data_IF_926500462975
#
_entry.id   IF_926500462975
#
_cell.length_a   1.000
_cell.length_b   1.000
_cell.length_c   1.000
_cell.angle_alpha   90.00
_cell.angle_beta   90.00
_cell.angle_gamma   90.00
#
_symmetry.space_group_name_H-M   'P 1'
#
loop_
_entity.id
_entity.type
_entity.pdbx_description
1 polymer ?
#
# COMPACT_ATOMS: atom_id res chain seq x y z
N UNK A 1 8.05 -8.50 -26.34
CA UNK A 1 6.71 -7.57 -25.58
C UNK A 1 6.07 -7.75 -24.16
N UNK A 2 7.33 -7.17 -23.53
CA UNK A 2 6.78 -8.08 -22.05
C UNK A 2 6.77 -6.16 -21.09
N UNK A 3 6.16 -5.37 -21.22
CA UNK A 3 6.01 -3.98 -20.27
C UNK A 3 4.38 -4.27 -19.94
N UNK A 4 3.75 -4.81 -19.73
CA UNK A 4 2.65 -4.55 -19.38
C UNK A 4 2.01 -4.96 -18.06
N UNK A 5 2.14 -5.66 -17.56
CA UNK A 5 2.38 -6.30 -15.96
C UNK A 5 2.63 -4.90 -15.08
N UNK A 6 3.52 -4.08 -15.15
CA UNK A 6 4.11 -3.15 -14.23
C UNK A 6 2.99 -1.83 -14.08
N UNK A 7 2.73 -1.10 -15.34
CA UNK A 7 1.93 -0.39 -15.31
C UNK A 7 0.23 -1.12 -14.58
N UNK A 8 -0.18 -1.73 -15.14
CA UNK A 8 -1.51 -2.27 -14.10
C UNK A 8 -0.99 -2.52 -12.56
N UNK A 9 -0.27 -2.88 -12.21
CA UNK A 9 0.20 -2.92 -10.39
C UNK A 9 -0.30 -1.38 -10.15
N UNK A 10 0.77 -0.50 -10.75
CA UNK A 10 0.60 1.27 -10.23
C UNK A 10 -0.70 1.36 -10.14
N UNK A 11 -1.21 1.65 -11.26
CA UNK A 11 -2.43 1.72 -11.83
C UNK A 11 -3.46 1.39 -10.57
N UNK A 12 -3.61 0.03 -10.26
CA UNK A 12 -4.45 -0.64 -9.05
C UNK A 12 -4.41 -0.22 -8.23
N UNK A 13 -3.14 0.69 -7.90
CA UNK A 13 -2.61 0.87 -6.48
C UNK A 13 -3.29 2.16 -6.50
N UNK A 14 -3.16 2.85 -7.22
CA UNK A 14 -3.18 4.71 -7.29
C UNK A 14 -5.02 4.60 -7.41
N UNK A 15 -5.91 3.73 -7.55
CA UNK A 15 -7.15 3.65 -7.86
C UNK A 15 -7.60 3.56 -6.58
N UNK A 16 -7.29 2.12 -6.06
CA UNK A 16 -7.45 1.58 -4.65
C UNK A 16 -7.25 2.75 -3.23
N UNK A 17 -6.13 3.15 -3.87
CA UNK A 17 -5.76 4.06 -2.68
C UNK A 17 -6.44 5.57 -2.49
N UNK A 18 -6.70 6.34 -4.05
CA UNK A 18 -7.63 7.11 -3.86
C UNK A 18 -9.26 6.99 -3.61
N UNK A 19 -9.34 6.09 -3.71
CA UNK A 19 -10.85 4.97 -3.18
C UNK A 19 -10.89 5.13 -1.63
N UNK A 20 -9.79 4.81 -0.83
CA UNK A 20 -10.00 4.47 0.15
C UNK A 20 -9.60 5.73 1.29
N UNK A 21 -9.02 6.72 0.51
CA UNK A 21 -8.45 7.90 0.94
C UNK A 21 -10.04 9.21 1.07
N UNK A 22 -10.92 8.90 -0.22
CA UNK A 22 -12.25 9.78 -0.51
C UNK A 22 -13.13 9.00 0.40
N UNK A 23 -12.90 7.18 0.96
CA UNK A 23 -13.88 7.13 1.74
C UNK A 23 -13.66 7.43 3.61
N UNK A 24 -12.14 7.54 3.71
CA UNK A 24 -11.56 7.92 4.94
C UNK A 24 -11.85 9.28 5.02
N UNK A 25 -11.66 10.57 4.35
CA UNK A 25 -12.31 11.99 4.34
C UNK A 25 -13.85 12.15 4.30
N UNK A 26 -14.62 11.47 3.66
CA UNK A 26 -15.99 11.24 4.04
C UNK A 26 -16.45 10.72 5.26
N UNK A 27 -15.56 9.76 5.79
CA UNK A 27 -15.75 9.69 7.43
C UNK A 27 -14.87 10.57 8.59
N UNK A 28 -14.48 11.63 8.01
CA UNK A 28 -13.92 12.77 8.67
C UNK A 28 -12.41 12.99 9.13
N UNK A 29 -11.98 11.63 8.73
CA UNK A 29 -10.49 11.64 9.04
C UNK A 29 -9.78 12.56 7.57
N UNK A 30 -9.12 13.31 7.88
CA UNK A 30 -8.22 14.54 7.07
C UNK A 30 -7.18 14.08 7.27
N UNK A 31 -6.32 14.63 6.52
CA UNK A 31 -4.83 14.37 5.98
C UNK A 31 -4.12 13.49 5.68
N UNK A 32 -5.37 12.56 5.29
CA UNK A 32 -4.28 10.83 4.71
C UNK A 32 -3.86 10.47 3.62
N UNK A 33 -2.85 10.51 3.13
CA UNK A 33 -2.06 10.22 1.92
C UNK A 33 -2.11 8.58 1.50
N UNK A 34 -2.34 8.28 -0.07
CA UNK A 34 -2.31 6.73 -0.12
C UNK A 34 -1.23 5.95 0.39
N UNK A 35 0.34 6.84 0.70
CA UNK A 35 1.59 6.35 1.45
C UNK A 35 0.83 6.29 2.84
N UNK A 36 -0.17 6.87 3.75
CA UNK A 36 0.12 6.84 5.10
C UNK A 36 -1.34 6.04 5.92
N UNK A 37 -2.44 5.62 4.66
CA UNK A 37 -3.71 5.58 4.86
C UNK A 37 -3.77 3.85 6.05
N UNK A 38 -2.39 3.42 5.78
CA UNK A 38 -2.79 1.77 6.22
C UNK A 38 -1.42 2.28 7.67
N UNK A 39 -0.69 3.13 8.05
CA UNK A 39 0.47 3.65 8.75
C UNK A 39 -0.26 4.72 9.86
N UNK A 40 -1.19 5.22 9.91
CA UNK A 40 -2.06 5.84 11.24
C UNK A 40 -2.93 5.05 11.74
N UNK A 41 -3.01 4.96 12.76
CA UNK A 41 -3.69 4.10 13.92
C UNK A 41 -4.90 5.38 14.02
N UNK A 42 -5.37 6.30 12.79
CA UNK A 42 -6.50 6.97 12.92
C UNK A 42 -8.10 6.16 13.06
N UNK A 43 -7.72 5.51 11.66
CA UNK A 43 -8.85 4.89 11.21
C UNK A 43 -8.67 3.68 10.87
N UNK A 44 -9.04 2.45 10.78
CA UNK A 44 -8.96 1.35 9.34
C UNK A 44 -10.50 0.89 8.70
N UNK A 45 -9.91 -0.11 7.82
CA UNK A 45 -10.84 -0.03 6.73
C UNK A 45 -11.60 -1.97 7.39
N UNK A 46 -12.69 -1.90 6.91
CA UNK A 46 -13.14 -3.23 7.19
C UNK A 46 -14.56 -3.40 5.63
N UNK A 47 -14.39 -4.66 5.74
CA UNK A 47 -15.51 -5.26 4.07
C UNK A 47 -14.27 -6.32 3.42
N UNK A 48 -13.18 -6.33 3.85
CA UNK A 48 -12.17 -7.72 2.96
C UNK A 48 -11.57 -7.83 4.00
N UNK A 49 -11.16 -9.15 3.97
CA UNK A 49 -9.94 -10.11 4.67
C UNK A 49 -8.57 -9.28 4.24
N UNK A 50 -8.36 -8.92 2.96
CA UNK A 50 -7.28 -8.15 2.73
C UNK A 50 -7.05 -6.76 3.06
N UNK A 51 -7.99 -6.14 3.43
CA UNK A 51 -7.77 -4.73 4.42
C UNK A 51 -7.54 -5.33 5.82
N UNK A 52 -8.11 -6.49 6.20
CA UNK A 52 -7.44 -6.89 7.49
C UNK A 52 -6.45 -7.55 7.31
N UNK A 53 -5.73 -7.28 6.60
CA UNK A 53 -4.31 -7.99 6.46
C UNK A 53 -3.26 -6.96 6.76
N UNK A 54 -2.51 -6.88 7.29
CA UNK A 54 -1.49 -5.87 7.73
C UNK A 54 -0.93 -5.25 6.30
N UNK A 55 -1.19 -5.55 4.98
CA UNK A 55 -0.59 -5.98 4.17
C UNK A 55 -0.88 -4.53 3.70
N UNK A 56 -0.20 -3.51 2.92
CA UNK A 56 0.06 -2.52 2.04
C UNK A 56 -0.57 -2.72 0.56
N UNK A 57 -0.86 -1.36 0.20
CA UNK A 57 -1.58 -1.70 -1.15
C UNK A 57 -0.78 -2.44 -2.13
N UNK A 58 0.25 -2.59 -1.88
CA UNK A 58 1.68 -3.04 -2.71
C UNK A 58 1.67 -4.46 -2.49
N UNK A 59 1.14 -5.05 -1.15
CA UNK A 59 1.55 -6.57 -0.91
C UNK A 59 -0.21 -7.35 -1.00
N UNK A 60 -0.84 -6.44 -1.54
CA UNK A 60 -1.97 -7.22 -2.47
C UNK A 60 -1.84 -8.01 -3.39
N UNK A 61 -2.76 -8.75 -3.61
CA UNK A 61 -2.52 -9.24 -5.29
C UNK A 61 -3.58 -9.01 -6.30
N UNK A 62 -3.25 -8.45 -7.57
CA UNK A 62 -4.54 -8.00 -8.04
C UNK A 62 -5.68 -8.43 -8.20
N UNK A 63 -5.74 -9.44 -8.12
CA UNK A 63 -7.08 -10.16 -7.43
C UNK A 63 -7.70 -9.32 -6.18
N UNK A 64 -7.39 -9.35 -5.03
CA UNK A 64 -8.34 -8.79 -4.18
C UNK A 64 -7.77 -7.16 -4.18
N UNK A 65 -6.80 -6.43 -5.17
CA UNK A 65 -6.87 -4.91 -5.32
C UNK A 65 -8.55 -4.57 -6.20
N UNK A 66 -8.46 -5.59 -6.83
CA UNK A 66 -9.74 -5.52 -7.76
C UNK A 66 -11.35 -5.67 -7.17
N UNK A 67 -10.76 -6.34 -6.21
CA UNK A 67 -11.92 -6.99 -5.63
C UNK A 67 -12.53 -6.08 -4.70
N UNK A 68 -11.76 -5.58 -3.82
CA UNK A 68 -11.89 -4.45 -2.67
C UNK A 68 -12.09 -2.74 -3.59
N UNK A 69 -11.93 -2.82 -5.21
CA UNK A 69 -12.04 -1.49 -5.64
C UNK A 69 -13.77 -1.48 -5.90
N UNK A 70 -13.76 -2.94 -6.35
CA UNK A 70 -15.74 -3.03 -6.68
C UNK A 70 -16.36 -2.65 -5.62
N UNK A 71 -16.18 -3.46 -4.01
CA UNK A 71 -16.66 -3.15 -3.21
C UNK A 71 -16.31 -1.68 -2.61
N UNK A 72 -15.60 -0.95 -2.49
CA UNK A 72 -15.44 0.57 -2.31
C UNK A 72 -16.26 1.22 -3.01
N UNK A 73 -16.20 1.12 -4.61
CA UNK A 73 -17.64 1.63 -5.60
C UNK A 73 -18.77 1.19 -4.97
N UNK A 74 -19.25 0.13 -4.44
CA UNK A 74 -20.39 -0.16 -4.51
C UNK A 74 -20.99 0.11 -2.42
N UNK A 75 -19.75 0.58 -2.30
CA UNK A 75 -20.23 1.07 -0.43
C UNK A 75 -20.16 0.03 0.12
N UNK A 76 -19.52 -1.94 0.03
CA UNK A 76 -19.31 -2.11 0.78
C UNK A 76 -17.97 -2.66 1.81
N UNK A 77 -17.27 -0.83 2.09
CA UNK A 77 -16.02 -1.06 2.80
C UNK A 77 -16.49 0.04 3.67
N UNK A 78 -16.47 -0.44 4.79
CA UNK A 78 -16.36 0.83 5.83
C UNK A 78 -15.46 1.16 6.58
N UNK A 79 -15.83 2.52 7.30
CA UNK A 79 -14.39 3.17 7.67
C UNK A 79 -14.39 2.86 9.54
N UNK A 80 -14.01 2.36 9.91
CA UNK A 80 -13.93 2.42 11.67
C UNK A 80 -13.11 3.13 12.31
N UNK A 81 -13.64 4.23 13.38
CA UNK A 81 -12.23 4.72 14.23
C UNK A 81 -11.72 4.03 14.79
N UNK A 82 -10.62 4.52 15.06
CA UNK A 82 -9.20 4.26 16.11
C UNK A 82 -8.56 3.00 15.53
N UNK A 83 -7.56 2.22 16.31
CA UNK A 83 -6.33 1.50 15.76
C UNK A 83 -7.25 0.44 14.96
N UNK A 84 -7.21 -0.24 14.13
CA UNK A 84 -7.47 -1.71 14.25
C UNK A 84 -7.43 -2.97 15.52
N UNK A 85 -8.49 -3.70 15.42
CA UNK A 85 -8.07 -4.65 16.69
C UNK A 85 -7.44 -5.65 16.82
N UNK A 86 -6.44 -5.85 17.34
CA UNK A 86 -5.41 -7.08 17.07
C UNK A 86 -5.72 -8.23 17.62
N UNK A 87 -5.97 -9.48 17.31
CA UNK A 87 -6.15 -11.07 17.76
C UNK A 87 -6.27 -11.11 19.17
N UNK A 88 -5.65 -9.99 20.21
CA UNK A 88 -5.36 -10.17 21.35
C UNK A 88 -6.82 -8.98 21.89
N UNK A 89 -7.31 -8.64 21.32
CA UNK A 89 -8.16 -7.53 21.80
C UNK A 89 -9.73 -8.42 22.40
N UNK A 90 -9.62 -9.63 21.52
CA UNK A 90 -11.31 -9.94 21.45
C UNK A 90 -11.40 -10.56 22.88
N UNK A 91 -10.23 -10.80 24.47
CA UNK A 91 -10.33 -11.42 25.50
C UNK A 91 -11.26 -10.70 26.23
N UNK A 92 -12.12 -9.09 25.93
CA UNK A 92 -12.38 -8.60 27.28
C UNK A 92 -14.16 -9.03 27.09
N UNK A 93 -14.53 -9.56 27.89
CA UNK A 93 -16.12 -10.11 28.14
C UNK A 93 -16.74 -10.81 27.04
N UNK A 94 -17.66 -12.32 27.37
CA UNK A 94 -19.23 -12.04 27.86
C UNK A 94 -19.33 -12.29 28.98
N UNK A 95 -19.63 -10.84 29.81
CA UNK A 95 -21.04 -11.62 30.92
C UNK A 95 -21.88 -12.14 30.32
N UNK A 96 -22.64 -12.49 31.12
CA UNK A 96 -23.85 -13.65 30.59
C UNK A 96 -24.00 -14.70 29.71
N UNK A 97 -23.90 -15.98 30.40
CA UNK A 97 -24.56 -16.98 30.76
C UNK A 97 -23.87 -17.95 31.28
N UNK A 98 -24.14 -18.15 32.78
CA UNK A 98 -23.45 -19.16 33.33
C UNK A 98 -24.81 -20.30 34.18
N UNK A 99 -25.99 -19.84 33.64
CA UNK A 99 -27.11 -20.39 33.47
C UNK A 99 -27.44 -21.01 33.26
N UNK A 100 -27.65 -22.80 32.72
CA UNK A 100 -28.35 -23.63 32.21
C UNK A 100 -27.59 -24.91 32.43
N UNK A 101 -27.08 -25.66 33.87
CA UNK A 101 -26.95 -26.87 33.49
C UNK A 101 -28.02 -27.17 34.41
N UNK A 102 -28.94 -27.49 34.21
CA UNK A 102 -29.54 -29.60 34.83
C UNK A 102 -30.58 -29.68 33.90
N UNK A 103 -30.78 -30.67 33.88
CA UNK A 103 -32.38 -31.81 33.53
C UNK A 103 -32.26 -31.68 31.84
N UNK A 104 -31.36 -32.72 31.18
CA UNK A 104 -31.87 -33.85 30.80
C UNK A 104 -31.08 -35.31 31.04
N UNK A 105 -31.53 -35.64 32.05
CA UNK A 105 -31.78 -37.45 32.21
C UNK A 105 -31.33 -38.21 31.34
N UNK A 106 -30.89 -38.93 32.26
CA UNK A 106 -29.99 -40.60 31.34
C UNK A 106 -31.01 -41.21 30.86
N UNK A 107 -31.11 -41.71 29.30
CA UNK A 107 -31.95 -43.04 28.87
C UNK A 107 -30.84 -42.99 28.12
N UNK A 108 -30.41 -44.86 28.36
CA UNK A 108 -29.20 -45.70 27.63
C UNK A 108 -30.00 -46.15 26.75
N UNK A 109 -30.30 -45.47 25.74
CA UNK A 109 -30.26 -46.09 24.11
C UNK A 109 -29.60 -45.86 23.15
N UNK A 110 -28.68 -47.16 22.66
CA UNK A 110 -28.55 -47.51 21.32
C UNK A 110 -27.53 -46.41 20.32
N UNK A 111 -26.52 -47.25 20.18
CA UNK A 111 -25.28 -47.66 18.86
C UNK A 111 -25.24 -46.74 18.12
N UNK A 112 -24.55 -45.06 18.15
CA UNK A 112 -24.01 -45.04 17.47
C UNK A 112 -22.44 -44.97 17.84
N UNK A 113 -21.90 -45.89 17.18
CA UNK A 113 -20.07 -45.84 16.51
C UNK A 113 -20.03 -44.36 16.39
N UNK A 114 -19.09 -44.07 17.19
CA UNK A 114 -18.77 -42.36 16.97
C UNK A 114 -16.96 -43.22 15.85
N UNK A 115 -17.66 -42.77 14.37
CA UNK A 115 -16.56 -42.61 14.07
C UNK A 115 -15.87 -41.24 14.18
N UNK A 116 -14.96 -41.50 14.97
CA UNK A 116 -13.46 -40.49 15.24
C UNK A 116 -12.79 -40.14 13.80
N UNK A 117 -13.47 -39.39 13.03
CA UNK A 117 -12.28 -39.17 11.93
C UNK A 117 -11.02 -38.17 12.99
N UNK A 118 -10.39 -39.20 12.73
CA UNK A 118 -8.89 -38.71 13.37
C UNK A 118 -8.47 -38.07 12.36
N UNK A 119 -8.09 -36.93 12.09
CA UNK A 119 -7.09 -36.04 10.84
C UNK A 119 -5.74 -36.48 10.88
N UNK A 120 -5.88 -37.27 9.70
CA UNK A 120 -4.52 -37.88 9.34
C UNK A 120 -3.63 -36.62 9.74
N UNK A 121 -3.14 -36.86 10.91
CA UNK A 121 -1.58 -36.30 11.32
C UNK A 121 -0.55 -36.39 10.01
N UNK A 122 0.30 -35.77 9.33
CA UNK A 122 0.69 -36.33 8.28
C UNK A 122 2.51 -36.25 8.63
N UNK A 123 2.82 -37.66 8.76
CA UNK A 123 3.93 -37.79 9.32
C UNK A 123 4.68 -36.88 9.75
N UNK A 124 5.85 -36.70 10.67
CA UNK A 124 6.23 -36.00 11.22
C UNK A 124 7.45 -35.26 10.00
N UNK A 125 8.23 -36.40 9.28
CA UNK A 125 9.62 -36.37 8.96
C UNK A 125 8.98 -35.43 6.99
N UNK A 126 7.62 -35.54 6.61
CA UNK A 126 6.75 -34.32 5.45
C UNK A 126 6.60 -33.19 5.89
N UNK A 127 6.60 -32.66 7.17
CA UNK A 127 6.26 -31.24 7.99
C UNK A 127 7.81 -30.71 7.75
N UNK A 128 8.50 -31.39 8.14
CA UNK A 128 10.14 -30.88 8.40
C UNK A 128 10.67 -31.21 7.03
N UNK A 129 10.09 -31.57 5.84
CA UNK A 129 10.44 -31.17 4.55
C UNK A 129 9.69 -30.37 3.85
N UNK A 130 8.59 -29.92 3.74
CA UNK A 130 7.66 -28.70 3.50
C UNK A 130 8.24 -27.46 4.34
N UNK A 131 8.56 -27.56 5.93
CA UNK A 131 9.60 -26.31 6.12
C UNK A 131 10.93 -26.12 5.88
N UNK A 132 11.43 -27.02 5.20
CA UNK A 132 12.98 -26.78 4.45
C UNK A 132 12.81 -26.51 3.42
N UNK A 133 11.64 -26.53 2.73
CA UNK A 133 11.42 -26.16 1.15
C UNK A 133 11.23 -24.63 1.47
N UNK A 134 10.40 -24.32 2.38
CA UNK A 134 9.93 -23.18 2.58
C UNK A 134 11.12 -22.30 3.08
N UNK A 135 12.10 -22.65 3.76
CA UNK A 135 12.92 -21.65 4.48
C UNK A 135 13.89 -21.76 3.16
N UNK A 136 14.19 -22.43 2.82
CA UNK A 136 15.44 -22.39 0.82
C UNK A 136 14.25 -21.32 -0.05
N UNK A 137 13.09 -21.49 0.04
CA UNK A 137 12.67 -20.25 -0.85
C UNK A 137 12.75 -18.85 -0.54
N UNK A 138 12.56 -18.62 0.97
CA UNK A 138 12.63 -17.33 1.60
C UNK A 138 14.06 -17.15 2.37
N UNK A 139 15.37 -17.51 1.66
CA UNK A 139 16.60 -17.90 1.57
C UNK A 139 16.71 -17.03 -0.20
N UNK A 140 16.09 -18.06 -0.86
CA UNK A 140 16.63 -17.28 -2.19
C UNK A 140 15.38 -15.66 -2.38
N UNK A 141 14.36 -15.89 -1.99
CA UNK A 141 13.46 -14.45 -1.91
C UNK A 141 14.48 -12.82 -1.34
N UNK A 142 14.90 -13.70 -0.18
CA UNK A 142 16.11 -12.80 0.67
C UNK A 142 17.15 -12.05 -0.08
N UNK A 143 17.77 -12.90 -0.81
CA UNK A 143 18.90 -13.05 -1.79
C UNK A 143 18.78 -12.31 -3.35
N UNK A 144 18.00 -12.10 -4.06
CA UNK A 144 17.09 -11.92 -4.89
C UNK A 144 16.60 -10.30 -4.35
N UNK A 145 16.12 -9.93 -3.39
CA UNK A 145 15.61 -8.25 -2.55
C UNK A 145 17.56 -8.09 -2.16
N UNK A 146 17.92 -8.48 -1.71
CA UNK A 146 19.11 -7.99 -1.69
C UNK A 146 19.67 -7.56 -2.77
N UNK A 147 19.91 -7.77 -3.99
CA UNK A 147 20.28 -7.16 -5.04
C UNK A 147 19.43 -6.78 -5.64
N UNK A 148 18.08 -6.23 -5.41
CA UNK A 148 17.06 -5.68 -5.94
C UNK A 148 17.60 -3.93 -5.40
N UNK A 149 17.93 -4.17 -3.66
CA UNK A 149 18.07 -3.65 -2.99
C UNK A 149 19.54 -2.68 -3.77
N UNK A 150 20.60 -3.29 -3.90
CA UNK A 150 21.85 -2.74 -4.57
C UNK A 150 21.52 -2.04 -6.15
N UNK A 151 20.55 -2.36 -7.09
CA UNK A 151 20.28 -1.97 -8.06
C UNK A 151 19.63 -0.98 -7.89
N UNK A 152 18.80 -0.57 -6.62
CA UNK A 152 18.11 0.72 -6.70
C UNK A 152 18.80 1.49 -6.22
N UNK A 153 19.73 1.57 -5.41
CA UNK A 153 20.90 2.16 -4.98
C UNK A 153 21.57 2.80 -6.15
N UNK A 154 22.06 1.92 -6.93
CA UNK A 154 22.50 2.30 -7.86
C UNK A 154 21.63 3.49 -8.85
N UNK A 155 20.90 3.32 -8.89
CA UNK A 155 19.55 3.95 -9.23
C UNK A 155 19.37 5.42 -8.95
N UNK A 156 19.66 5.00 -7.73
CA UNK A 156 18.89 6.47 -6.98
C UNK A 156 20.25 7.31 -7.23
N UNK A 157 21.64 7.10 -7.33
CA UNK A 157 22.81 7.61 -7.47
C UNK A 157 23.26 8.26 -8.65
N UNK A 158 22.71 7.30 -9.63
CA UNK A 158 22.36 8.08 -11.03
C UNK A 158 21.31 9.04 -10.99
N UNK A 159 20.55 9.23 -10.58
CA UNK A 159 19.11 10.25 -10.66
C UNK A 159 19.67 11.46 -9.72
N UNK A 160 20.52 11.36 -8.99
CA UNK A 160 20.73 12.47 -8.34
C UNK A 160 21.80 12.94 -8.92
N UNK A 161 22.65 12.09 -9.89
CA UNK A 161 23.79 13.17 -10.72
C UNK A 161 22.70 13.51 -11.77
N UNK A 162 22.25 13.29 -12.54
CA UNK A 162 20.91 13.85 -13.57
C UNK A 162 20.65 14.86 -12.86
N UNK A 163 19.99 14.93 -11.56
CA UNK A 163 19.64 15.91 -10.82
C UNK A 163 20.35 17.24 -10.82
N UNK A 164 21.53 17.07 -10.49
CA UNK A 164 22.48 17.88 -10.27
C UNK A 164 22.83 18.93 -11.45
N UNK A 165 23.20 17.93 -12.52
CA UNK A 165 23.43 18.71 -13.84
C UNK A 165 22.70 19.29 -14.46
N UNK A 166 21.39 19.04 -14.00
CA UNK A 166 19.62 19.49 -15.02
C UNK A 166 19.45 21.16 -13.89
N UNK A 167 20.11 21.30 -12.50
CA UNK A 167 20.14 22.21 -11.87
C UNK A 167 21.24 23.13 -12.31
N UNK A 168 22.15 22.88 -13.26
CA UNK A 168 23.84 23.42 -13.70
C UNK A 168 23.19 23.91 -14.68
N UNK A 169 22.70 23.33 -15.93
CA UNK A 169 21.26 24.09 -17.12
C UNK A 169 21.00 24.90 -16.77
N UNK A 170 19.75 24.52 -15.60
CA UNK A 170 18.96 25.58 -15.53
C UNK A 170 19.43 27.10 -14.80
N UNK A 171 20.30 26.72 -14.17
CA UNK A 171 21.40 27.95 -13.30
C UNK A 171 22.26 28.74 -15.02
N UNK A 172 22.63 27.74 -15.71
CA UNK A 172 23.04 28.52 -16.91
C UNK A 172 22.17 29.04 -18.32
N UNK A 173 20.83 28.51 -17.90
CA UNK A 173 20.01 28.83 -18.62
C UNK A 173 19.24 30.64 -18.22
N UNK A 174 19.38 30.47 -16.61
CA UNK A 174 18.67 31.52 -16.39
C UNK A 174 19.63 32.68 -15.99
N UNK A 175 21.12 32.57 -16.35
CA UNK A 175 22.36 33.61 -16.41
C UNK A 175 21.91 34.05 -17.84
N UNK A 176 22.16 33.06 -18.69
CA UNK A 176 21.80 33.66 -20.30
C UNK A 176 20.54 34.92 -20.60
N UNK A 177 19.26 33.83 -20.01
CA UNK A 177 18.18 34.60 -19.85
C UNK A 177 18.50 35.96 -19.23
N UNK A 178 18.94 36.43 -18.35
CA UNK A 178 18.89 37.54 -18.07
C UNK A 178 19.93 38.56 -18.67
N UNK A 179 20.78 37.92 -19.08
CA UNK A 179 21.67 38.94 -20.05
C UNK A 179 21.12 38.92 -21.46
N UNK A 180 20.27 38.27 -21.81
CA UNK A 180 18.87 39.26 -23.01
C UNK A 180 18.60 39.69 -22.89
N UNK A 181 17.65 39.88 -21.44
CA UNK A 181 16.74 40.65 -20.87
C UNK A 181 17.80 42.25 -20.84
N UNK A 182 18.87 42.41 -20.22
CA UNK A 182 19.41 43.35 -19.98
C UNK A 182 19.64 44.39 -21.61
N UNK A 183 20.20 43.47 -22.80
CA UNK A 183 20.64 43.52 -24.32
C UNK A 183 19.07 44.55 -24.60
N UNK A 184 18.17 43.93 -24.48
CA UNK A 184 16.37 43.99 -24.78
C UNK A 184 16.56 45.53 -24.41
N UNK A 185 16.57 45.25 -22.79
CA UNK A 185 16.05 47.06 -22.72
C UNK A 185 16.70 47.93 -22.37
N UNK A 186 18.59 47.67 -23.43
CA UNK A 186 19.56 48.60 -23.59
C UNK A 186 19.15 49.09 -25.03
N UNK A 187 18.68 48.23 -25.77
CA UNK A 187 17.99 48.46 -27.02
C UNK A 187 16.84 48.95 -27.55
N UNK A 188 15.60 48.97 -25.94
CA UNK A 188 14.68 49.89 -25.93
C UNK A 188 14.91 51.57 -25.83
N UNK A 189 15.79 51.53 -24.47
CA UNK A 189 16.83 52.87 -24.75
C UNK A 189 17.41 53.74 -25.86
N UNK A 190 18.00 52.92 -26.68
CA UNK A 190 18.32 53.44 -27.73
C UNK A 190 17.42 53.57 -29.01
N UNK A 191 16.32 52.61 -29.04
CA UNK A 191 15.06 53.04 -30.14
C UNK A 191 14.65 54.39 -29.14
N UNK A 192 14.36 54.30 -28.55
CA UNK A 192 13.95 55.43 -27.26
C UNK A 192 14.50 56.87 -28.01
N UNK A 193 15.95 56.64 -27.80
CA UNK A 193 16.93 57.88 -27.58
C UNK A 193 16.64 58.63 -29.29
N UNK A 194 16.62 57.85 -30.35
CA UNK A 194 16.94 58.10 -31.46
C UNK A 194 15.41 58.22 -32.26
N UNK A 195 13.96 57.94 -31.89
CA UNK A 195 12.88 58.48 -31.48
C UNK A 195 12.51 59.76 -30.88
N UNK A 196 13.07 60.11 -30.10
CA UNK A 196 12.77 61.21 -29.20
C UNK A 196 13.90 62.36 -30.56
N UNK A 197 15.33 62.30 -30.78
CA UNK A 197 15.93 63.27 -32.02
C UNK A 197 15.40 63.52 -33.48
N UNK A 198 14.64 62.88 -33.30
CA UNK A 198 13.84 62.23 -34.92
C UNK A 198 12.37 62.58 -35.12
N UNK A 199 11.69 63.51 -33.91
CA UNK A 199 10.90 63.67 -33.69
C UNK A 199 10.53 65.13 -33.79
#
# INVERSE_FOLDING_TARGET
MLGGHSNNRANEVKELGSLLVGLANDAQHQGLDISGIFRQKVCHFTGHPALSSRANLWKMTSTERRDIISLAKNGGIEVKDGPRPTAEDTTSRPDQTWDVLEQISYEPSSARTLQHTEPALRPPHILVEDAASELENMRRARDNALIEVEELKQRVGLLERERDDAIKACNNLKSANHRLEGKIEGMKDVVTTIAQKYR
#
